data_IF_776035759242
#
_entry.id   IF_776035759242
#
_cell.length_a   1.000
_cell.length_b   1.000
_cell.length_c   1.000
_cell.angle_alpha   90.00
_cell.angle_beta   90.00
_cell.angle_gamma   90.00
#
_symmetry.space_group_name_H-M   'P 1'
#
loop_
_entity.id
_entity.type
_entity.pdbx_description
1 polymer ?
#
# COMPACT_ATOMS: atom_id res chain seq x y z
N UNK A 1 2.71 -5.09 -12.74
CA UNK A 1 1.75 -4.42 -12.52
C UNK A 1 0.26 -4.81 -12.69
N UNK A 2 -0.88 -4.85 -12.27
CA UNK A 2 -2.08 -5.17 -12.71
C UNK A 2 -2.62 -4.13 -11.43
N UNK A 3 -3.64 -3.96 -12.25
CA UNK A 3 -5.38 -3.25 -12.52
C UNK A 3 -6.01 -3.75 -12.12
N UNK A 4 -7.48 -4.24 -10.36
CA UNK A 4 -8.46 -4.77 -10.54
C UNK A 4 -9.30 -3.77 -10.70
N UNK A 5 -10.73 -4.13 -10.98
CA UNK A 5 -12.14 -3.51 -10.88
C UNK A 5 -11.91 -3.40 -8.96
N UNK A 6 -12.79 -2.02 -8.40
CA UNK A 6 -13.03 -1.55 -7.48
C UNK A 6 -13.50 -3.26 -7.08
N UNK A 7 -13.50 -3.36 -5.25
CA UNK A 7 -14.05 -4.22 -4.67
C UNK A 7 -15.27 -3.63 -4.03
N UNK A 8 -14.76 -2.47 -3.39
CA UNK A 8 -15.58 -1.46 -2.92
C UNK A 8 -15.99 -0.27 -4.16
N UNK A 9 -17.64 0.05 -4.33
CA UNK A 9 -18.32 1.01 -4.84
C UNK A 9 -17.48 2.34 -4.07
N UNK A 10 -17.77 3.10 -4.87
CA UNK A 10 -17.87 4.84 -4.89
C UNK A 10 -18.09 5.08 -3.61
N UNK A 11 -19.42 5.05 -3.26
CA UNK A 11 -20.31 5.51 -1.98
C UNK A 11 -19.69 4.79 -0.68
N UNK A 12 -18.81 3.34 -0.81
CA UNK A 12 -18.39 2.45 0.58
C UNK A 12 -17.24 2.90 0.21
N UNK A 13 -16.39 3.35 -0.78
CA UNK A 13 -15.09 4.23 -0.76
C UNK A 13 -15.20 5.13 0.16
N UNK A 14 -16.01 6.32 -0.01
CA UNK A 14 -16.46 7.85 0.11
C UNK A 14 -16.43 7.13 1.90
N UNK A 15 -17.47 6.35 2.54
CA UNK A 15 -17.38 6.17 3.95
C UNK A 15 -16.32 5.19 4.35
N UNK A 16 -15.60 4.33 3.63
CA UNK A 16 -13.99 4.25 4.57
C UNK A 16 -12.84 5.30 4.36
N UNK A 17 -13.02 6.25 3.77
CA UNK A 17 -12.34 7.86 4.32
C UNK A 17 -12.84 8.74 4.63
N UNK A 18 -14.32 8.10 5.24
CA UNK A 18 -14.76 9.67 6.12
C UNK A 18 -14.57 8.59 7.33
N UNK A 19 -14.42 7.28 7.85
CA UNK A 19 -13.85 6.82 8.93
C UNK A 19 -12.69 7.01 8.89
N UNK A 20 -11.68 6.64 8.07
CA UNK A 20 -10.32 6.81 8.09
C UNK A 20 -10.19 8.39 9.00
N UNK A 21 -10.64 9.87 8.64
CA UNK A 21 -9.90 10.97 9.02
C UNK A 21 -11.09 11.09 10.35
N UNK A 22 -11.78 10.25 10.51
CA UNK A 22 -12.54 9.95 12.06
C UNK A 22 -11.59 9.50 13.06
N UNK A 23 -11.35 8.56 13.09
CA UNK A 23 -10.25 7.58 13.46
C UNK A 23 -9.11 7.39 13.69
N UNK A 24 -8.00 8.18 12.50
CA UNK A 24 -6.56 7.38 12.14
C UNK A 24 -6.18 8.94 12.32
N UNK A 25 -6.00 10.17 13.19
CA UNK A 25 -5.56 10.79 13.20
C UNK A 25 -3.94 10.72 12.56
N UNK A 26 -3.71 11.75 11.45
CA UNK A 26 -2.48 11.49 10.62
C UNK A 26 -1.53 12.52 11.34
N UNK A 27 -0.24 12.04 10.84
CA UNK A 27 1.22 12.67 11.43
C UNK A 27 1.42 14.13 10.26
N UNK A 28 2.31 14.78 10.77
CA UNK A 28 2.40 16.10 9.99
C UNK A 28 2.66 15.74 8.97
N UNK A 29 3.65 14.82 8.72
CA UNK A 29 3.80 14.37 7.06
C UNK A 29 2.78 13.53 6.41
N UNK A 30 1.37 13.12 6.52
CA UNK A 30 0.30 12.78 5.95
C UNK A 30 0.30 11.53 6.37
N UNK A 31 1.27 10.26 7.29
CA UNK A 31 1.46 9.35 7.18
C UNK A 31 0.16 9.13 8.75
N UNK A 32 -0.03 7.98 8.88
CA UNK A 32 -0.35 6.92 10.05
C UNK A 32 1.12 6.21 10.12
N UNK A 33 0.82 5.72 11.33
CA UNK A 33 1.77 4.71 11.76
C UNK A 33 1.33 2.97 10.88
N UNK A 34 2.64 2.33 10.51
CA UNK A 34 2.58 1.23 10.26
C UNK A 34 2.23 0.41 10.84
N UNK A 35 0.70 -1.01 10.87
CA UNK A 35 0.24 -1.94 11.52
C UNK A 35 0.39 -2.94 10.44
N UNK A 36 0.07 -4.10 11.20
CA UNK A 36 -0.16 -5.55 10.90
C UNK A 36 -1.70 -6.21 11.39
N UNK A 37 -1.68 -7.08 10.74
CA UNK A 37 -3.11 -7.63 10.86
C UNK A 37 -2.52 -9.10 10.32
N UNK A 38 -2.65 -10.17 10.82
CA UNK A 38 -2.56 -11.47 10.55
C UNK A 38 -3.63 -12.13 9.90
N UNK A 39 -3.11 -12.97 8.23
CA UNK A 39 -4.05 -13.34 7.45
C UNK A 39 -5.38 -14.06 8.05
N UNK A 40 -5.11 -14.84 9.20
CA UNK A 40 -6.06 -15.16 9.96
C UNK A 40 -7.14 -14.61 11.36
N UNK A 41 -6.00 -13.41 11.39
CA UNK A 41 -6.68 -12.69 12.89
C UNK A 41 -8.07 -12.12 11.85
N UNK A 42 -8.93 -11.86 13.41
CA UNK A 42 -10.13 -11.53 13.15
C UNK A 42 -9.85 -9.70 13.04
N UNK A 43 -10.71 -8.78 11.94
CA UNK A 43 -9.98 -7.74 11.44
C UNK A 43 -11.07 -6.87 12.64
N UNK A 44 -10.32 -6.14 13.73
CA UNK A 44 -11.05 -4.67 14.66
C UNK A 44 -11.58 -3.41 13.61
N UNK A 45 -11.59 -3.79 12.71
CA UNK A 45 -11.87 -2.43 12.13
C UNK A 45 -12.25 -2.55 10.75
N UNK A 46 -12.83 -1.51 9.63
CA UNK A 46 -13.77 -1.63 8.75
C UNK A 46 -12.19 -1.44 7.46
N UNK A 47 -11.21 -0.91 7.99
CA UNK A 47 -10.06 -1.17 7.10
C UNK A 47 -9.51 -2.37 6.93
N UNK A 48 -8.80 -2.94 8.04
CA UNK A 48 -8.46 -4.18 8.37
C UNK A 48 -9.38 -5.28 7.64
N UNK A 49 -10.71 -5.09 7.86
CA UNK A 49 -11.79 -6.08 6.93
C UNK A 49 -11.65 -6.04 5.41
N UNK A 50 -11.72 -4.36 5.07
CA UNK A 50 -11.50 -4.41 3.55
C UNK A 50 -10.13 -4.64 3.06
N UNK A 51 -9.15 -5.04 3.61
CA UNK A 51 -7.85 -5.05 3.07
C UNK A 51 -7.97 -6.98 3.29
N UNK A 52 -8.26 -7.75 4.21
CA UNK A 52 -8.75 -9.12 4.16
C UNK A 52 -9.58 -9.39 2.74
N UNK A 53 -10.89 -8.55 2.43
CA UNK A 53 -11.65 -8.66 1.77
C UNK A 53 -11.12 -8.87 0.38
N UNK A 54 -9.96 -8.12 0.08
CA UNK A 54 -9.57 -7.33 -0.70
C UNK A 54 -8.25 -8.94 -1.43
N UNK A 55 -7.65 -9.04 -0.48
CA UNK A 55 -6.86 -10.24 -0.84
C UNK A 55 -7.74 -11.75 -0.78
N UNK A 56 -8.34 -12.09 -0.13
CA UNK A 56 -9.24 -13.17 -0.31
C UNK A 56 -10.19 -13.27 -1.69
N UNK A 57 -10.50 -12.21 -2.21
CA UNK A 57 -10.92 -11.96 -3.88
C UNK A 57 -10.17 -11.89 -4.47
N UNK A 58 -8.86 -11.14 -4.59
CA UNK A 58 -7.81 -11.03 -5.72
C UNK A 58 -6.70 -11.64 -5.42
N UNK A 59 -6.08 -11.55 -4.15
CA UNK A 59 -4.95 -12.34 -4.22
C UNK A 59 -4.63 -13.27 -3.36
N UNK A 60 -5.53 -14.13 -2.65
CA UNK A 60 -5.01 -15.08 -2.12
C UNK A 60 -4.94 -16.74 -3.20
N UNK A 61 -5.61 -16.84 -4.09
CA UNK A 61 -4.65 -17.96 -4.94
C UNK A 61 -3.28 -17.33 -5.16
N UNK A 62 -2.80 -16.64 -5.52
CA UNK A 62 -1.72 -16.30 -6.01
C UNK A 62 -0.56 -16.00 -5.03
N UNK A 63 -1.00 -15.93 -3.22
CA UNK A 63 0.03 -15.15 -2.24
C UNK A 63 -0.46 -16.51 -1.34
N UNK A 64 -0.10 -17.61 -1.98
CA UNK A 64 -0.36 -18.88 -0.71
C UNK A 64 0.24 -18.95 0.50
N UNK A 65 0.95 -18.64 0.42
CA UNK A 65 2.05 -17.87 1.52
C UNK A 65 2.11 -17.20 2.03
N UNK A 66 1.36 -15.65 2.06
CA UNK A 66 0.90 -14.94 2.76
C UNK A 66 0.67 -15.41 4.33
N UNK A 67 1.44 -14.33 5.25
CA UNK A 67 1.53 -14.73 6.59
C UNK A 67 0.63 -13.46 7.22
N UNK A 68 0.27 -12.40 6.89
CA UNK A 68 -0.34 -11.44 6.98
C UNK A 68 -0.34 -9.96 6.43
N UNK A 69 -0.43 -9.16 6.59
CA UNK A 69 -0.64 -7.52 5.48
C UNK A 69 -0.58 -6.58 6.71
N UNK A 70 0.92 -5.80 6.14
CA UNK A 70 1.87 -4.33 7.07
C UNK A 70 0.75 -3.45 5.93
N UNK A 71 -0.15 -2.25 6.44
CA UNK A 71 -0.42 -1.31 5.98
C UNK A 71 -0.37 0.07 6.74
N UNK A 72 -0.38 0.98 6.12
CA UNK A 72 -0.76 2.32 6.55
C UNK A 72 -1.88 3.00 5.61
N UNK A 73 -1.88 4.53 5.73
CA UNK A 73 -2.89 5.32 5.56
C UNK A 73 -2.00 6.63 4.91
N UNK A 74 -2.03 7.23 4.19
CA UNK A 74 -1.38 8.53 3.25
C UNK A 74 -2.73 9.08 2.76
N UNK A 75 -2.66 10.27 3.50
CA UNK A 75 -3.22 11.47 3.04
C UNK A 75 -2.33 12.66 2.20
N UNK A 76 -2.49 12.31 1.23
CA UNK A 76 -1.93 13.54 -0.15
C UNK A 76 -2.64 14.62 0.02
N UNK A 77 -2.21 16.10 0.23
CA UNK A 77 -2.77 17.36 0.35
C UNK A 77 -2.06 18.27 -0.60
N UNK A 78 -2.05 19.45 -1.12
CA UNK A 78 -1.46 20.28 -2.15
C UNK A 78 -0.31 20.63 -1.48
N UNK A 79 0.35 20.33 -0.31
CA UNK A 79 1.42 21.39 0.21
C UNK A 79 2.66 19.87 0.61
N UNK A 80 1.91 18.48 0.28
CA UNK A 80 2.66 17.26 0.19
C UNK A 80 3.67 17.21 -1.22
N UNK A 81 4.95 17.00 -1.11
CA UNK A 81 5.65 16.89 -2.37
C UNK A 81 5.27 15.24 -3.15
N UNK A 82 4.37 14.80 -2.30
CA UNK A 82 4.49 12.89 -2.61
C UNK A 82 5.43 11.97 -1.66
N UNK A 83 5.34 11.13 -2.29
CA UNK A 83 5.79 10.18 -1.58
C UNK A 83 7.48 10.15 -2.60
N UNK A 84 7.94 10.05 -1.98
CA UNK A 84 9.95 10.11 -2.63
C UNK A 84 10.05 8.18 -3.76
N UNK A 85 10.48 8.47 -4.49
CA UNK A 85 11.34 6.93 -4.78
C UNK A 85 11.54 6.29 -3.48
N UNK A 86 11.06 5.14 -3.39
CA UNK A 86 11.19 4.17 -2.05
C UNK A 86 11.10 2.78 -2.81
N UNK A 87 11.59 1.85 -1.93
CA UNK A 87 10.97 0.38 -2.09
C UNK A 87 10.18 -0.11 -1.21
N UNK A 88 8.95 -0.80 -1.35
CA UNK A 88 8.40 -1.18 0.63
C UNK A 88 8.96 -2.46 0.98
N UNK A 89 8.88 -2.38 2.17
CA UNK A 89 9.54 -3.19 2.58
C UNK A 89 9.30 -3.71 4.16
N UNK A 90 9.49 -4.58 4.69
CA UNK A 90 8.99 -4.36 6.83
C UNK A 90 9.53 -3.22 7.06
N UNK A 91 8.78 -3.45 7.78
CA UNK A 91 9.85 -1.71 8.57
C UNK A 91 10.05 -2.22 10.16
N UNK A 92 9.26 -3.31 10.52
CA UNK A 92 9.81 -4.04 11.39
C UNK A 92 10.88 -4.74 11.67
N UNK A 93 11.37 -5.69 10.65
CA UNK A 93 12.43 -6.45 10.13
C UNK A 93 13.62 -5.62 10.33
N UNK A 94 13.39 -4.18 9.21
CA UNK A 94 14.11 -3.46 9.15
C UNK A 94 15.07 -2.75 10.89
N UNK A 95 14.06 -2.80 11.32
CA UNK A 95 14.74 -2.02 12.51
C UNK A 95 15.24 -3.18 13.56
N UNK A 96 14.16 -4.28 13.75
CA UNK A 96 15.35 -5.44 14.96
C UNK A 96 16.26 -6.16 14.16
N UNK A 97 16.31 -5.61 12.94
CA UNK A 97 17.42 -6.93 12.31
C UNK A 97 18.73 -5.85 11.84
N UNK A 98 19.27 -4.61 12.25
CA UNK A 98 20.66 -3.68 11.55
C UNK A 98 20.21 -3.81 10.39
N UNK A 99 19.27 -3.03 9.37
CA UNK A 99 18.94 -2.64 7.97
C UNK A 99 18.60 -4.00 7.19
N UNK A 100 18.66 -5.13 8.03
CA UNK A 100 18.06 -6.06 6.87
C UNK A 100 17.01 -5.65 6.42
N UNK A 101 16.71 -6.16 4.58
CA UNK A 101 15.49 -5.77 4.13
C UNK A 101 14.92 -7.12 3.88
N UNK A 102 13.59 -7.12 4.07
CA UNK A 102 12.36 -8.20 3.63
C UNK A 102 11.71 -7.20 2.94
N UNK A 103 10.92 -7.28 1.63
CA UNK A 103 10.22 -7.08 0.80
C UNK A 103 8.75 -7.97 0.80
N UNK A 104 8.15 -7.59 0.75
CA UNK A 104 6.48 -8.32 0.74
C UNK A 104 6.18 -8.49 -0.30
N UNK A 105 6.05 -10.29 -0.62
CA UNK A 105 5.10 -10.60 -1.25
C UNK A 105 4.59 -9.75 -2.78
N UNK A 106 3.93 -9.03 -2.41
CA UNK A 106 3.12 -8.16 -3.15
C UNK A 106 2.75 -6.90 -2.56
N UNK A 107 2.87 -5.63 -3.26
CA UNK A 107 2.79 -3.93 -2.87
C UNK A 107 0.91 -3.62 -3.14
N UNK A 108 0.48 -2.99 -2.84
CA UNK A 108 -0.73 -2.85 -3.09
C UNK A 108 -1.48 -1.21 -2.76
N UNK A 109 -2.07 -0.43 -3.57
CA UNK A 109 -2.56 0.91 -3.16
C UNK A 109 -4.02 0.97 -3.64
N UNK A 110 -4.83 1.43 -2.54
CA UNK A 110 -6.32 1.63 -2.81
C UNK A 110 -6.60 3.55 -2.86
N UNK A 111 -6.86 3.52 -3.77
CA UNK A 111 -7.39 4.49 -3.90
C UNK A 111 -8.63 5.00 -3.13
N UNK A 112 -9.13 6.05 -1.98
CA UNK A 112 -10.04 6.58 -1.66
C UNK A 112 -10.93 8.04 -1.68
N UNK A 113 -9.72 8.63 -3.06
CA UNK A 113 -10.22 9.98 -3.86
C UNK A 113 -9.66 9.67 -5.37
N UNK A 114 -10.24 10.65 -5.66
CA UNK A 114 -10.06 10.84 -7.20
C UNK A 114 -8.64 12.64 -7.12
N UNK A 115 -7.71 11.60 -7.02
CA UNK A 115 -6.18 12.27 -6.76
C UNK A 115 -5.72 12.87 -8.05
N UNK A 116 -5.19 13.91 -8.27
CA UNK A 116 -4.45 14.40 -9.25
C UNK A 116 -3.21 14.39 -9.87
N UNK A 117 -2.01 13.46 -8.96
CA UNK A 117 -1.12 13.01 -8.81
C UNK A 117 -1.18 11.76 -9.00
N UNK A 118 -0.50 10.67 -10.27
CA UNK A 118 -0.71 9.27 -10.95
C UNK A 118 0.45 8.57 -9.38
N UNK A 119 0.26 7.22 -9.38
CA UNK A 119 1.47 6.29 -8.92
C UNK A 119 2.37 6.70 -10.32
N UNK A 120 3.62 6.32 -10.04
CA UNK A 120 4.80 5.93 -11.23
C UNK A 120 5.14 4.63 -9.94
N UNK A 121 5.29 3.36 -10.94
CA UNK A 121 6.10 1.96 -10.72
C UNK A 121 6.72 1.65 -11.00
N UNK A 122 7.87 1.79 -10.73
CA UNK A 122 9.29 0.98 -11.45
C UNK A 122 9.41 -0.51 -11.82
N UNK A 123 9.58 -0.88 -12.46
CA UNK A 123 10.41 -2.66 -12.54
C UNK A 123 11.53 -2.04 -12.65
N UNK A 124 12.16 -2.52 -11.56
CA UNK A 124 13.65 -2.88 -10.98
C UNK A 124 14.16 -3.95 -10.19
N UNK A 125 14.96 -4.39 -9.76
CA UNK A 125 15.16 -5.44 -8.96
C UNK A 125 15.77 -4.16 -7.78
N UNK A 126 15.46 -5.10 -6.45
CA UNK A 126 16.33 -4.54 -5.02
C UNK A 126 17.16 -4.90 -4.72
N UNK A 127 18.26 -4.55 -3.88
CA UNK A 127 19.22 -4.73 -3.66
C UNK A 127 19.07 -5.53 -1.55
N UNK A 128 19.94 -6.00 -1.23
CA UNK A 128 19.99 -6.19 0.20
C UNK A 128 20.02 -5.04 0.97
N UNK A 129 20.34 -3.73 0.84
CA UNK A 129 20.32 -2.67 1.28
C UNK A 129 19.18 -1.91 0.90
N UNK A 130 19.13 -1.02 2.48
CA UNK A 130 17.79 0.01 2.44
C UNK A 130 18.22 0.81 1.07
N UNK A 131 17.44 1.59 0.52
CA UNK A 131 17.16 2.01 -1.12
C UNK A 131 18.26 1.66 -1.93
N UNK A 132 18.96 0.18 -1.88
CA UNK A 132 19.59 -0.27 -3.31
C UNK A 132 19.07 -0.41 -3.84
N UNK A 133 19.31 -0.02 -5.23
CA UNK A 133 18.66 -0.37 -6.16
C UNK A 133 19.55 -1.26 -7.59
N UNK A 134 19.23 -2.59 -7.62
CA UNK A 134 20.60 -3.16 -8.44
C UNK A 134 19.97 -2.99 -10.03
N UNK A 135 19.15 -2.45 -10.50
CA UNK A 135 19.02 -1.72 -11.75
C UNK A 135 18.42 -0.55 -11.98
N UNK A 136 19.37 0.85 -12.17
CA UNK A 136 18.93 1.60 -12.73
C UNK A 136 19.99 2.11 -13.65
N UNK A 137 18.99 3.14 -14.17
CA UNK A 137 17.61 3.08 -14.48
C UNK A 137 16.61 1.72 -15.00
N UNK A 138 15.50 2.03 -14.11
CA UNK A 138 14.62 1.14 -14.55
C UNK A 138 13.86 0.50 -15.74
N UNK A 139 13.78 -0.93 -16.59
CA UNK A 139 13.39 -1.24 -17.79
C UNK A 139 12.10 -0.26 -18.14
N UNK A 140 11.62 -0.37 -17.29
CA UNK A 140 9.70 0.00 -17.33
C UNK A 140 9.43 0.73 -16.03
N UNK A 141 8.54 1.74 -16.95
CA UNK A 141 7.72 2.23 -15.67
C UNK A 141 6.32 2.55 -15.96
N UNK A 142 5.17 2.25 -15.06
CA UNK A 142 3.94 1.98 -15.35
C UNK A 142 3.07 3.00 -14.27
N UNK A 143 2.16 3.67 -15.46
CA UNK A 143 1.30 4.73 -14.71
C UNK A 143 0.11 4.35 -14.05
N UNK A 144 -0.28 4.83 -12.96
CA UNK A 144 -1.49 4.89 -12.49
C UNK A 144 -2.25 5.79 -12.01
N UNK A 145 -3.30 6.41 -12.88
CA UNK A 145 -3.91 7.35 -12.57
C UNK A 145 -5.11 7.20 -10.99
N UNK A 146 -4.79 8.26 -10.16
CA UNK A 146 -6.12 7.27 -8.70
C UNK A 146 -6.98 7.79 -9.39
N UNK A 147 -8.37 7.15 -9.28
CA UNK A 147 -9.64 6.60 -9.38
C UNK A 147 -10.04 6.39 -7.82
N UNK A 148 -11.32 6.88 -7.83
CA UNK A 148 -11.80 6.13 -5.83
C UNK A 148 -12.91 4.85 -6.33
N UNK A 149 -11.97 4.09 -5.47
CA UNK A 149 -11.87 2.86 -5.36
C UNK A 149 -11.18 1.92 -6.12
N UNK A 150 -9.95 2.02 -6.87
CA UNK A 150 -8.82 1.60 -8.18
C UNK A 150 -8.12 0.98 -6.91
N UNK A 151 -7.97 -0.32 -6.68
CA UNK A 151 -7.17 -1.38 -6.45
C UNK A 151 -5.98 -1.74 -7.32
N UNK A 152 -4.86 -1.53 -7.10
CA UNK A 152 -3.61 -1.47 -8.00
C UNK A 152 -2.56 -2.40 -6.96
N UNK A 153 -1.70 -3.59 -8.06
CA UNK A 153 -1.44 -4.36 -7.22
C UNK A 153 0.43 -4.40 -7.92
N UNK A 154 1.19 -4.30 -7.64
CA UNK A 154 2.98 -4.54 -8.01
C UNK A 154 4.00 -5.01 -7.01
#
# INVERSE_FOLDING_TARGET
MKIYPPIIDSISAVKLRDEIKQFYPLKSNGFTTNKWIGIHDKPENTIEKYIQDSFDFYLSSQYLTAIGFEWCIYLMTSDNEGIPLHCDHDEKIREDEEGRMEYPLCSTITHLTNNLNPDIIFNTENGNHIDELIQFPPSEAYFSLPEIGKFVTF
#
